data_IF_184346730864
#
_entry.id   IF_184346730864
#
_cell.length_a   1.000
_cell.length_b   1.000
_cell.length_c   1.000
_cell.angle_alpha   90.00
_cell.angle_beta   90.00
_cell.angle_gamma   90.00
#
_symmetry.space_group_name_H-M   'P 1'
#
loop_
_entity.id
_entity.type
_entity.pdbx_description
1 polymer ?
#
# COMPACT_ATOMS: atom_id res chain seq x y z
N UNK A 1 -13.32 -1.81 4.58
CA UNK A 1 -14.82 -1.90 5.16
C UNK A 1 -15.17 -3.17 6.14
N UNK A 2 -13.98 -4.02 6.27
CA UNK A 2 -13.80 -4.86 7.33
C UNK A 2 -13.02 -5.36 8.45
N UNK A 3 -13.70 -6.52 9.09
CA UNK A 3 -12.81 -7.06 10.89
C UNK A 3 -11.56 -6.85 10.61
N UNK A 4 -10.92 -7.07 8.90
CA UNK A 4 -9.50 -7.46 8.91
C UNK A 4 -8.62 -5.79 8.91
N UNK A 5 -9.30 -4.98 8.85
CA UNK A 5 -8.55 -3.48 9.59
C UNK A 5 -8.10 -3.48 10.45
N UNK A 6 -8.43 -4.37 11.43
CA UNK A 6 -8.03 -4.33 12.89
C UNK A 6 -6.69 -4.75 12.79
N UNK A 7 -5.78 -5.49 12.42
CA UNK A 7 -4.98 -6.06 11.93
C UNK A 7 -3.74 -5.17 11.17
N UNK A 8 -3.83 -4.32 10.48
CA UNK A 8 -3.75 -3.12 9.90
C UNK A 8 -2.34 -2.46 10.69
N UNK A 9 -2.80 -1.79 11.21
CA UNK A 9 -1.52 -1.05 12.33
C UNK A 9 -0.94 -1.80 13.14
N UNK A 10 -1.12 -3.20 13.83
CA UNK A 10 -0.06 -3.45 14.17
C UNK A 10 0.79 -4.98 13.51
N UNK A 11 0.33 -5.06 12.37
CA UNK A 11 1.94 -5.42 11.07
C UNK A 11 2.79 -4.43 11.22
N UNK A 12 2.67 -3.21 11.32
CA UNK A 12 4.13 -2.24 11.58
C UNK A 12 4.95 -3.06 12.49
N UNK A 13 4.55 -3.51 13.51
CA UNK A 13 5.06 -3.74 14.99
C UNK A 13 6.02 -5.21 14.51
N UNK A 14 4.53 -6.34 14.00
CA UNK A 14 5.29 -7.46 13.91
C UNK A 14 6.60 -7.50 12.53
N UNK A 15 6.49 -6.41 11.78
CA UNK A 15 7.06 -6.30 10.76
C UNK A 15 8.72 -6.32 11.22
N UNK A 16 8.63 -4.88 12.51
CA UNK A 16 9.90 -4.53 12.77
C UNK A 16 10.63 -5.27 13.94
N UNK A 17 9.89 -6.53 14.56
CA UNK A 17 10.27 -7.22 15.19
C UNK A 17 10.75 -8.62 14.52
N UNK A 18 10.29 -8.48 13.31
CA UNK A 18 10.53 -10.20 12.57
C UNK A 18 12.16 -9.91 11.79
N UNK A 19 12.16 -8.38 11.32
CA UNK A 19 13.48 -7.94 11.52
C UNK A 19 14.43 -8.04 12.03
N UNK A 20 14.68 -7.28 13.18
CA UNK A 20 15.04 -7.75 14.49
C UNK A 20 15.34 -8.74 14.92
N UNK A 21 14.55 -9.54 15.21
CA UNK A 21 14.67 -11.07 15.26
C UNK A 21 15.80 -11.74 14.10
N UNK A 22 15.46 -11.40 13.01
CA UNK A 22 16.72 -12.01 11.57
C UNK A 22 17.88 -11.88 11.92
N UNK A 23 18.18 -10.28 12.02
CA UNK A 23 19.12 -9.53 11.88
C UNK A 23 20.28 -9.97 13.70
N UNK A 24 19.46 -10.13 14.50
CA UNK A 24 19.93 -10.22 15.73
C UNK A 24 20.41 -12.08 15.83
N UNK A 25 19.50 -12.75 15.05
CA UNK A 25 20.22 -13.98 15.20
C UNK A 25 21.05 -14.71 14.35
N UNK A 26 21.34 -14.37 13.51
CA UNK A 26 22.04 -14.13 12.39
C UNK A 26 23.28 -13.35 11.93
N UNK A 27 23.25 -11.97 12.92
CA UNK A 27 24.24 -11.71 12.80
C UNK A 27 24.87 -10.55 11.73
N UNK A 28 24.35 -10.29 10.63
CA UNK A 28 23.85 -9.46 9.74
C UNK A 28 25.11 -8.48 9.78
N UNK A 29 25.43 -8.12 9.05
CA UNK A 29 25.98 -6.71 9.40
C UNK A 29 25.60 -5.25 9.08
N UNK A 30 24.41 -5.81 7.93
CA UNK A 30 23.71 -4.61 7.69
C UNK A 30 22.19 -5.04 6.48
N UNK A 31 21.31 -4.41 6.23
CA UNK A 31 20.24 -4.36 6.33
C UNK A 31 19.86 -3.51 4.91
N UNK A 32 19.30 -4.18 4.03
CA UNK A 32 18.23 -3.77 2.72
C UNK A 32 17.30 -3.68 2.97
N UNK A 33 16.22 -3.14 2.94
CA UNK A 33 14.61 -3.62 3.07
C UNK A 33 13.89 -2.64 1.99
N UNK A 34 12.86 -3.63 1.47
CA UNK A 34 12.36 -3.53 -0.16
C UNK A 34 10.64 -3.38 0.86
N UNK A 35 9.90 -2.59 1.29
CA UNK A 35 8.67 -2.10 1.80
C UNK A 35 8.01 -1.80 0.21
N UNK A 36 6.86 -1.59 -0.06
CA UNK A 36 6.24 -1.55 -0.60
C UNK A 36 4.57 -1.12 -0.74
N UNK A 37 3.64 -1.37 0.90
CA UNK A 37 2.77 -0.75 1.30
C UNK A 37 3.03 0.07 2.28
N UNK A 38 1.51 0.74 2.63
CA UNK A 38 1.76 1.59 4.14
C UNK A 38 2.57 1.27 5.41
N UNK A 39 1.98 0.09 5.61
CA UNK A 39 2.52 0.08 7.19
C UNK A 39 4.28 -0.75 7.59
N UNK A 40 4.40 -1.08 6.14
CA UNK A 40 5.62 -2.33 5.61
C UNK A 40 6.95 -1.16 6.36
N UNK A 41 6.64 0.11 5.28
CA UNK A 41 7.81 1.33 5.38
C UNK A 41 8.07 1.82 7.35
N UNK A 42 7.35 2.38 7.84
CA UNK A 42 7.81 2.53 9.27
C UNK A 42 8.23 1.22 10.00
N UNK A 43 7.47 0.05 9.74
CA UNK A 43 8.10 -1.05 10.41
C UNK A 43 9.71 -1.46 10.50
N UNK A 44 9.55 -1.34 8.55
CA UNK A 44 11.02 -1.52 7.90
C UNK A 44 11.76 -0.62 8.93
N UNK A 45 11.86 1.34 9.10
CA UNK A 45 12.92 2.08 9.34
C UNK A 45 12.68 2.30 11.10
N UNK A 46 11.56 1.30 11.85
CA UNK A 46 11.70 1.45 12.95
C UNK A 46 12.44 -0.13 13.70
N UNK A 47 13.19 -1.14 12.74
CA UNK A 47 13.82 -2.26 12.92
C UNK A 47 15.25 -1.63 12.61
N UNK A 48 15.60 -0.99 11.87
CA UNK A 48 16.55 -0.34 11.29
C UNK A 48 17.26 0.63 12.44
N UNK A 49 16.35 1.12 13.44
CA UNK A 49 16.97 2.28 14.16
C UNK A 49 16.72 1.59 15.74
N UNK A 50 16.26 0.48 15.36
CA UNK A 50 16.50 -0.27 16.74
C UNK A 50 18.20 -1.24 16.89
N UNK A 51 18.12 -1.74 15.52
CA UNK A 51 19.68 -2.31 15.38
C UNK A 51 21.02 -1.27 14.81
N UNK A 52 20.69 -0.43 14.99
CA UNK A 52 21.61 1.08 15.13
C UNK A 52 22.98 0.30 13.79
N UNK A 53 22.70 -0.48 12.92
CA UNK A 53 23.41 -1.07 11.81
C UNK A 53 23.57 -0.67 11.00
N UNK A 54 24.46 -0.45 9.45
CA UNK A 54 24.45 0.49 8.55
C UNK A 54 22.62 -0.19 7.64
N UNK A 55 22.06 0.67 7.30
CA UNK A 55 21.07 0.08 6.94
C UNK A 55 20.47 0.91 5.43
N UNK A 56 19.79 0.80 4.42
CA UNK A 56 19.08 1.52 3.34
C UNK A 56 17.99 1.03 3.72
N UNK A 57 16.90 1.40 3.25
CA UNK A 57 15.75 1.59 2.62
C UNK A 57 15.25 1.34 1.20
N UNK A 58 14.62 0.86 0.57
CA UNK A 58 14.49 1.10 -0.88
C UNK A 58 12.55 1.05 -0.88
N UNK A 59 12.22 2.00 -1.49
CA UNK A 59 11.12 1.64 -1.84
C UNK A 59 10.50 1.16 -2.82
N UNK A 60 9.48 0.29 -3.27
CA UNK A 60 8.80 -1.02 -4.03
C UNK A 60 8.40 0.32 -5.36
N UNK A 61 7.92 1.41 -4.49
CA UNK A 61 7.49 2.46 -6.06
C UNK A 61 5.94 2.39 -5.83
N UNK A 62 5.58 3.37 -6.44
CA UNK A 62 4.49 3.76 -7.24
C UNK A 62 3.54 3.14 -8.12
N UNK A 63 2.39 2.72 -8.23
CA UNK A 63 1.50 2.71 -9.24
C UNK A 63 1.24 3.42 -9.94
N UNK A 64 0.93 3.29 -11.08
CA UNK A 64 0.41 4.33 -12.01
C UNK A 64 -1.22 4.21 -12.00
N UNK A 65 -1.57 5.64 -12.21
CA UNK A 65 -3.07 5.91 -12.31
C UNK A 65 -3.80 5.21 -13.33
N UNK A 66 -4.59 4.46 -12.98
CA UNK A 66 -5.60 3.50 -13.97
C UNK A 66 -6.84 4.59 -14.72
N UNK A 67 -7.33 3.89 -15.80
CA UNK A 67 -7.89 4.36 -17.01
C UNK A 67 -9.19 4.05 -17.11
N UNK A 68 -10.42 4.85 -17.18
CA UNK A 68 -12.32 4.27 -17.26
C UNK A 68 -11.81 4.69 -19.20
N UNK A 69 -11.86 3.07 -19.59
CA UNK A 69 -12.12 3.37 -21.17
C UNK A 69 -12.85 3.94 -21.85
N UNK A 70 -14.12 4.07 -21.25
CA UNK A 70 -15.42 4.96 -21.64
C UNK A 70 -15.61 6.52 -21.79
N UNK A 71 -14.69 6.90 -20.47
CA UNK A 71 -15.03 8.30 -20.32
C UNK A 71 -13.49 8.80 -20.39
N UNK A 72 -12.05 7.63 -20.38
CA UNK A 72 -10.96 8.20 -20.26
C UNK A 72 -10.14 8.93 -19.17
N UNK A 73 -11.23 8.80 -18.23
CA UNK A 73 -11.02 9.70 -16.72
C UNK A 73 -10.18 8.90 -16.09
N UNK A 74 -9.45 9.22 -15.30
CA UNK A 74 -8.03 9.01 -14.58
C UNK A 74 -8.56 8.29 -13.01
N UNK A 75 -8.39 6.98 -13.00
CA UNK A 75 -8.66 5.85 -11.69
C UNK A 75 -7.61 5.73 -10.95
N UNK A 76 -8.03 5.55 -9.73
CA UNK A 76 -7.26 4.62 -8.55
C UNK A 76 -8.18 4.44 -7.75
N UNK A 77 -7.32 3.54 -6.17
CA UNK A 77 -8.49 3.02 -5.16
C UNK A 77 -9.16 3.70 -4.12
N UNK A 78 -9.29 5.42 -4.33
CA UNK A 78 -10.31 6.08 -4.10
C UNK A 78 -11.83 5.97 -4.88
N UNK A 79 -11.41 6.14 -6.49
CA UNK A 79 -12.32 6.22 -7.42
C UNK A 79 -13.08 4.94 -7.15
N UNK A 80 -12.38 3.46 -7.13
CA UNK A 80 -13.08 2.29 -6.89
C UNK A 80 -14.36 2.37 -5.43
N UNK A 81 -13.71 2.65 -4.36
CA UNK A 81 -14.18 3.22 -3.52
C UNK A 81 -15.63 4.07 -3.08
N UNK A 82 -15.39 5.06 -4.08
CA UNK A 82 -16.17 6.03 -4.35
C UNK A 82 -17.55 5.54 -5.51
N UNK A 83 -17.41 4.52 -6.20
CA UNK A 83 -18.68 3.99 -7.10
C UNK A 83 -19.31 3.09 -6.72
N UNK A 84 -18.81 2.49 -5.29
CA UNK A 84 -20.42 1.87 -4.41
C UNK A 84 -21.36 2.99 -4.41
N UNK A 85 -21.02 4.52 -3.47
CA UNK A 85 -21.58 5.40 -3.63
C UNK A 85 -22.27 5.66 -4.25
N UNK A 86 -22.06 6.16 -5.87
CA UNK A 86 -22.44 6.51 -6.69
C UNK A 86 -22.84 5.85 -7.49
N UNK A 87 -23.10 4.32 -7.09
CA UNK A 87 -23.76 3.45 -8.09
C UNK A 87 -25.00 3.40 -6.79
N UNK A 88 -24.99 3.28 -5.42
CA UNK A 88 -26.49 3.25 -5.04
C UNK A 88 -27.13 4.68 -5.12
N UNK A 89 -26.47 6.12 -5.07
CA UNK A 89 -27.16 7.27 -5.54
C UNK A 89 -27.29 7.40 -7.22
N UNK A 90 -27.67 6.01 -7.71
CA UNK A 90 -28.18 6.51 -9.05
C UNK A 90 -27.53 7.49 -9.84
N UNK A 91 -26.14 7.43 -9.64
CA UNK A 91 -25.40 8.46 -10.60
C UNK A 91 -24.33 7.83 -11.50
N UNK A 92 -24.23 6.55 -11.64
CA UNK A 92 -23.69 5.57 -12.43
C UNK A 92 -24.09 4.38 -12.62
N UNK A 93 -24.35 3.81 -13.60
CA UNK A 93 -24.63 2.54 -13.73
C UNK A 93 -23.76 1.26 -13.33
N UNK A 94 -24.39 0.11 -13.15
CA UNK A 94 -23.93 -1.21 -12.43
C UNK A 94 -22.25 -1.69 -13.29
N UNK A 95 -22.44 -1.15 -14.98
CA UNK A 95 -21.51 -1.42 -15.61
C UNK A 95 -20.23 -0.57 -15.59
N UNK A 96 -20.64 0.48 -15.79
CA UNK A 96 -19.86 1.88 -15.45
C UNK A 96 -19.15 1.31 -14.02
N UNK A 97 -19.90 1.10 -12.68
CA UNK A 97 -19.20 0.46 -11.72
C UNK A 97 -18.57 -0.55 -11.52
N UNK A 98 -18.47 -1.63 -12.60
CA UNK A 98 -17.61 -2.70 -13.07
C UNK A 98 -16.64 -1.93 -13.44
N UNK A 99 -16.63 -0.91 -14.44
CA UNK A 99 -15.36 -0.37 -15.85
C UNK A 99 -14.51 -0.07 -14.02
N UNK A 100 -14.76 1.19 -13.54
CA UNK A 100 -14.20 1.72 -12.66
C UNK A 100 -13.39 0.82 -11.73
N UNK A 101 -13.87 -0.40 -11.65
CA UNK A 101 -13.73 -1.30 -10.42
C UNK A 101 -12.33 -2.20 -11.29
N UNK A 102 -12.63 -2.76 -12.06
CA UNK A 102 -11.59 -3.28 -13.11
C UNK A 102 -10.45 -2.23 -13.84
N UNK A 103 -10.13 -1.23 -13.83
CA UNK A 103 -9.20 -0.21 -14.15
C UNK A 103 -8.37 0.41 -13.40
N UNK A 104 -9.18 0.76 -11.81
CA UNK A 104 -8.27 1.38 -10.93
C UNK A 104 -7.55 0.94 -10.56
N UNK A 105 -6.53 0.01 -10.21
CA UNK A 105 -5.36 -0.75 -10.18
C UNK A 105 -5.11 -1.25 -11.46
N UNK A 106 -3.95 -0.41 -12.20
CA UNK A 106 -3.89 -1.38 -13.55
C UNK A 106 -2.63 -2.27 -13.83
N UNK A 107 -1.62 -2.40 -12.43
CA UNK A 107 -0.60 -2.82 -11.85
C UNK A 107 0.45 -2.92 -10.59
N UNK A 108 1.13 -3.29 -10.77
CA UNK A 108 2.18 -3.32 -9.69
C UNK A 108 2.60 -1.90 -8.94
N UNK A 109 2.60 -1.89 -7.57
CA UNK A 109 2.80 -0.55 -6.80
C UNK A 109 2.05 -0.08 -5.42
N UNK A 110 2.36 0.75 -4.66
CA UNK A 110 1.55 1.22 -4.14
C UNK A 110 0.56 2.11 -4.08
N UNK A 111 -0.28 2.48 -3.50
CA UNK A 111 -1.84 3.64 -3.81
C UNK A 111 -0.77 4.54 -4.30
N UNK A 112 -1.50 5.14 -5.50
CA UNK A 112 -0.57 6.83 -5.96
C UNK A 112 -0.53 7.81 -5.48
N UNK A 113 -2.10 8.21 -4.71
CA UNK A 113 -1.81 9.73 -4.06
C UNK A 113 -0.98 9.81 -2.77
N UNK A 114 -1.21 11.06 -2.29
CA UNK A 114 -0.28 11.38 -1.02
C UNK A 114 -1.19 10.53 0.06
N UNK A 115 -1.14 8.85 0.01
CA UNK A 115 -1.28 8.67 1.25
C UNK A 115 -0.32 7.63 2.20
N UNK A 116 -0.57 7.65 3.37
CA UNK A 116 1.08 6.68 3.96
C UNK A 116 1.72 5.95 3.26
N UNK A 117 1.31 5.29 1.89
CA UNK A 117 2.84 5.01 1.24
C UNK A 117 3.79 5.83 0.88
N UNK A 118 3.40 6.84 0.28
CA UNK A 118 4.11 8.22 -0.41
C UNK A 118 4.70 9.39 -0.08
N UNK A 119 3.55 9.58 1.31
CA UNK A 119 4.02 10.26 2.27
C UNK A 119 5.66 9.99 3.39
#
# INVERSE_FOLDING_TARGET
GTSGMRYSLQSRDLIADSIETTMGGQWYDGLVALPGCDKNMPGCVMAMARLNRPSIMIYGGTIRAGKQPSTGSTLDIVSAFQAYGEYVYDKISEEERKEILQHSCPGPGACGGMYTANT
#
